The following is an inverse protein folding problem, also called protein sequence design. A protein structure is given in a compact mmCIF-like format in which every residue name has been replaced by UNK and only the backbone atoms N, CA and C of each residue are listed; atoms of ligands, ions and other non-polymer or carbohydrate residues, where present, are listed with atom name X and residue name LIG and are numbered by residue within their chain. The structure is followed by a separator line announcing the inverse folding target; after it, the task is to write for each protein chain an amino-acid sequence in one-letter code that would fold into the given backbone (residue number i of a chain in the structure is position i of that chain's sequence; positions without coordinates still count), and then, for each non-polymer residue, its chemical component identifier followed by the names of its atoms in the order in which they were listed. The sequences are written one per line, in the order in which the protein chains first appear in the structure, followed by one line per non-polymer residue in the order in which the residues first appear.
data_IF_630954414451
#
_entry.id   IF_630954414451
#
_cell.length_a   1.000
_cell.length_b   1.000
_cell.length_c   1.000
_cell.angle_alpha   90.00
_cell.angle_beta   90.00
_cell.angle_gamma   90.00
#
_symmetry.space_group_name_H-M   'P 1'
#
loop_
_entity.id
_entity.type
_entity.pdbx_description
1 polymer ?
#
# COMPACT_ATOMS: atom_id res chain seq x y z
N UNK A 1 18.31 -1.34 -4.52
CA UNK A 1 16.95 -2.00 -4.36
C UNK A 1 16.33 -1.79 -3.49
N UNK A 2 15.22 -0.87 -3.45
CA UNK A 2 13.94 -0.40 -2.04
C UNK A 2 13.72 -1.60 -1.83
N UNK A 3 13.16 -1.72 -0.48
CA UNK A 3 11.93 -2.23 -0.26
C UNK A 3 10.32 -1.83 -1.01
N UNK A 4 9.65 -3.04 -1.12
CA UNK A 4 8.50 -2.75 -1.98
C UNK A 4 7.47 -3.53 -1.27
N UNK A 5 6.17 -2.89 -1.27
CA UNK A 5 5.07 -3.66 -0.87
C UNK A 5 4.18 -4.27 -2.47
N UNK A 6 3.54 -5.03 -3.10
CA UNK A 6 3.49 -5.31 -4.24
C UNK A 6 2.33 -6.17 -3.34
N UNK A 7 0.98 -5.86 -4.64
CA UNK A 7 -0.66 -6.54 -4.62
C UNK A 7 -1.06 -7.15 -5.79
N UNK A 8 -1.67 -8.11 -5.76
CA UNK A 8 -2.08 -9.08 -6.97
C UNK A 8 -3.43 -8.58 -6.79
N UNK A 9 -4.22 -7.72 -7.94
CA UNK A 9 -5.60 -7.29 -7.54
C UNK A 9 -5.99 -6.94 -8.79
N UNK A 10 -7.30 -6.83 -9.13
CA UNK A 10 -8.28 -6.37 -10.47
C UNK A 10 -8.62 -5.04 -10.49
N UNK A 11 -8.22 -3.97 -10.50
CA UNK A 11 -8.47 -2.40 -10.68
C UNK A 11 -9.17 -2.18 -11.61
N UNK A 12 -9.20 -2.59 -12.23
CA UNK A 12 -9.48 -2.09 -14.03
C UNK A 12 -11.59 -1.61 -13.77
N UNK A 13 -11.50 -0.51 -14.32
CA UNK A 13 -12.60 0.19 -14.23
C UNK A 13 -12.86 0.51 -13.01
N UNK A 14 -12.28 0.71 -11.80
CA UNK A 14 -12.16 1.13 -10.61
C UNK A 14 -10.34 1.75 -9.90
N UNK A 15 -10.05 1.85 -8.73
CA UNK A 15 -9.24 2.24 -8.39
C UNK A 15 -8.63 1.85 -6.60
N UNK A 16 -7.72 1.23 -6.27
CA UNK A 16 -7.29 0.71 -5.11
C UNK A 16 -6.20 2.00 -4.93
N UNK A 17 -6.43 2.75 -3.47
CA UNK A 17 -5.79 3.59 -3.07
C UNK A 17 -5.19 2.78 -1.51
N UNK A 18 -4.26 3.24 -0.89
CA UNK A 18 -3.40 2.77 0.28
C UNK A 18 -2.81 3.83 0.87
N UNK A 19 -2.98 3.45 2.50
CA UNK A 19 -2.46 4.07 3.17
C UNK A 19 -1.58 3.40 4.00
N UNK A 20 -0.61 3.90 4.89
CA UNK A 20 -0.01 3.55 5.60
C UNK A 20 -0.03 4.36 6.93
N UNK A 21 -0.59 3.49 7.93
CA UNK A 21 -0.68 4.19 9.37
C UNK A 21 0.64 3.11 10.32
N UNK A 22 0.49 4.33 11.19
CA UNK A 22 1.07 3.61 12.98
C UNK A 22 0.00 2.76 13.27
N UNK A 23 1.16 2.33 14.52
CA UNK A 23 0.55 1.48 15.25
C UNK A 23 -0.73 2.05 16.20
N UNK A 24 -0.64 3.59 16.51
CA UNK A 24 -1.78 3.93 16.98
C UNK A 24 -3.27 4.30 15.47
N UNK A 25 -2.90 4.25 14.79
CA UNK A 25 -3.63 4.01 13.60
C UNK A 25 -3.83 5.47 12.84
N UNK A 26 -2.68 6.26 13.36
CA UNK A 26 -2.42 7.62 12.82
C UNK A 26 -1.66 7.41 11.04
N UNK A 27 -2.12 8.05 9.90
CA UNK A 27 -1.88 7.83 8.54
C UNK A 27 -0.35 8.44 9.16
N UNK A 28 0.66 8.12 8.15
CA UNK A 28 1.72 8.13 8.31
C UNK A 28 2.63 9.28 7.37
N UNK A 29 2.83 10.58 7.53
CA UNK A 29 3.12 11.82 6.68
C UNK A 29 3.54 11.14 5.31
N UNK A 30 3.15 11.43 4.46
CA UNK A 30 3.97 11.30 2.64
C UNK A 30 3.12 9.99 2.37
N UNK A 31 2.43 9.20 3.32
CA UNK A 31 1.32 7.55 2.71
C UNK A 31 0.51 7.96 2.78
N UNK A 32 -0.13 9.03 3.12
CA UNK A 32 -1.75 9.15 3.09
C UNK A 32 -2.47 8.41 1.55
N UNK A 33 -3.59 8.03 1.44
CA UNK A 33 -4.27 7.91 0.61
C UNK A 33 -4.16 8.82 -0.83
N UNK A 34 -4.19 10.03 -0.71
CA UNK A 34 -4.17 11.43 -1.22
C UNK A 34 -2.94 11.21 -1.98
N UNK A 35 -2.35 11.14 -0.79
CA UNK A 35 -0.91 10.65 -1.55
C UNK A 35 -0.68 9.22 -2.32
N UNK A 36 -1.16 8.32 -2.60
CA UNK A 36 -0.96 6.96 -3.12
C UNK A 36 -1.21 7.31 -4.50
N UNK A 37 -0.53 6.53 -5.32
CA UNK A 37 -0.83 6.84 -6.97
C UNK A 37 -1.72 5.67 -7.18
N UNK A 38 -2.84 5.95 -7.56
CA UNK A 38 -3.79 5.31 -8.19
C UNK A 38 -3.71 3.65 -8.52
N UNK A 39 -3.87 3.02 -8.14
CA UNK A 39 -4.18 1.44 -9.33
C UNK A 39 -5.15 1.21 -9.91
N UNK A 40 -4.98 1.20 -10.79
CA UNK A 40 -6.34 1.28 -11.68
C UNK A 40 -6.66 -0.07 -13.10
N UNK A 41 -5.36 -0.78 -12.75
CA UNK A 41 -5.27 -1.65 -13.76
C UNK A 41 -5.47 -3.28 -13.09
N UNK A 42 -5.31 -4.30 -14.01
CA UNK A 42 -5.48 -5.48 -13.46
C UNK A 42 -4.19 -6.26 -13.61
N UNK A 43 -3.45 -6.76 -13.10
CA UNK A 43 -1.88 -7.17 -12.34
C UNK A 43 -1.79 -8.16 -11.33
N UNK A 44 -0.90 -9.09 -11.67
CA UNK A 44 -0.72 -9.76 -10.41
C UNK A 44 0.39 -8.91 -9.52
N UNK A 45 0.76 -8.42 -9.96
CA UNK A 45 2.44 -7.31 -9.32
C UNK A 45 2.03 -5.99 -9.35
N UNK A 46 1.03 -5.45 -8.76
CA UNK A 46 1.64 -3.97 -8.50
C UNK A 46 2.36 -3.09 -7.56
N UNK A 47 3.28 -2.69 -7.99
CA UNK A 47 4.14 -2.04 -7.01
C UNK A 47 3.44 -0.52 -5.92
N UNK A 48 2.96 -0.93 -4.80
CA UNK A 48 2.63 0.48 -4.39
C UNK A 48 3.39 1.86 -4.11
N UNK A 49 2.70 2.65 -4.26
CA UNK A 49 3.89 3.94 -4.65
C UNK A 49 3.15 5.06 -4.09
N UNK A 50 3.90 5.61 -3.38
CA UNK A 50 3.31 6.99 -3.14
C UNK A 50 4.17 8.23 -3.46
N UNK A 51 2.81 9.75 -3.95
CA UNK A 51 4.10 10.74 -4.63
C UNK A 51 4.99 10.89 -3.83
N UNK A 52 6.61 11.18 -4.45
CA UNK A 52 7.73 11.92 -3.81
C UNK A 52 8.18 11.15 -3.10
N UNK A 53 7.84 9.67 -2.67
CA UNK A 53 8.39 8.02 -2.23
C UNK A 53 8.60 7.15 -2.90
N UNK A 54 9.62 6.83 -3.68
CA UNK A 54 10.13 5.82 -4.29
C UNK A 54 10.19 4.18 -3.84
N UNK A 55 10.06 4.40 -2.36
CA UNK A 55 9.71 2.61 -1.74
C UNK A 55 9.37 3.24 -0.18
N UNK A 56 9.03 1.90 0.54
CA UNK A 56 8.63 2.19 1.60
C UNK A 56 9.91 2.16 2.52
N UNK A 57 10.79 3.07 2.29
CA UNK A 57 12.36 2.80 2.85
C UNK A 57 11.60 3.75 4.74
N UNK A 58 11.13 4.81 4.57
CA UNK A 58 10.51 5.45 5.93
C UNK A 58 9.65 4.93 6.63
N UNK A 59 9.01 3.26 6.18
CA UNK A 59 7.70 2.90 7.12
C UNK A 59 8.41 1.30 7.59
N UNK A 60 9.79 1.28 6.93
CA UNK A 60 9.63 -0.70 7.29
C UNK A 60 10.35 -0.86 8.58
N UNK A 61 11.37 0.75 8.89
CA UNK A 61 11.56 -0.23 10.92
C UNK A 61 10.77 0.06 11.86
N UNK A 62 9.59 0.01 11.93
CA UNK A 62 8.18 0.10 12.36
C UNK A 62 7.35 -0.25 12.29
N UNK A 63 6.70 -0.89 13.21
CA UNK A 63 5.31 -1.44 12.75
C UNK A 63 4.10 -0.51 12.49
N UNK A 64 3.57 -0.73 11.04
CA UNK A 64 3.11 -0.34 10.20
C UNK A 64 1.55 -1.19 10.41
N UNK A 65 0.72 -0.61 9.62
CA UNK A 65 -1.01 -0.88 9.35
C UNK A 65 -1.18 -0.64 7.77
N UNK A 66 -1.66 -1.19 7.20
CA UNK A 66 -1.96 -0.66 5.63
C UNK A 66 -3.54 -0.59 5.44
N UNK A 67 -4.09 0.38 4.75
CA UNK A 67 -5.35 0.64 4.36
C UNK A 67 -5.87 0.92 3.24
N UNK A 68 -6.27 -0.07 2.52
CA UNK A 68 -6.42 -0.24 0.91
C UNK A 68 -8.11 0.19 1.24
N UNK A 69 -8.16 1.37 0.16
CA UNK A 69 -9.14 1.52 -0.19
C UNK A 69 -9.73 0.89 -1.67
N UNK A 70 -10.81 0.26 -1.87
CA UNK A 70 -11.04 -0.44 -2.88
C UNK A 70 -12.40 0.19 -3.76
N UNK A 71 -12.59 0.75 -4.89
CA UNK A 71 -13.94 1.54 -5.46
C UNK A 71 -13.74 0.58 -6.61
N UNK A 72 -14.63 -0.19 -6.92
CA UNK A 72 -14.90 -1.70 -8.02
C UNK A 72 -13.68 -2.15 -8.52
N UNK A 73 -12.96 -2.34 -7.24
CA UNK A 73 -11.40 -3.21 -7.56
C UNK A 73 -11.62 -4.67 -6.90
N UNK A 74 -10.79 -5.56 -6.78
CA UNK A 74 -10.74 -6.94 -6.07
C UNK A 74 -9.63 -6.84 -5.42
N UNK A 75 -9.22 -7.42 -4.45
CA UNK A 75 -7.57 -7.43 -4.02
C UNK A 75 -7.59 -8.93 -3.48
N UNK A 76 -6.65 -9.50 -4.34
CA UNK A 76 -6.06 -11.06 -4.34
C UNK A 76 -5.60 -11.42 -3.21
N UNK A 77 -4.43 -10.47 -3.34
CA UNK A 77 -2.93 -10.49 -2.23
C UNK A 77 -2.49 -9.36 -2.20
N UNK A 78 -1.28 -9.53 -0.76
CA UNK A 78 -0.46 -8.78 -0.91
C UNK A 78 0.35 -9.08 -0.14
N UNK A 79 1.89 -9.05 -0.48
CA UNK A 79 3.08 -9.36 -0.51
C UNK A 79 4.23 -7.93 -0.89
N UNK A 80 5.07 -8.06 0.96
CA UNK A 80 5.69 -7.45 1.36
C UNK A 80 7.14 -8.25 0.97
N UNK A 81 7.99 -6.88 0.09
CA UNK A 81 9.70 -7.28 0.32
C UNK A 81 10.08 -6.19 1.07
N UNK A 82 10.32 -6.22 2.47
CA UNK A 82 10.93 -5.49 3.26
C UNK A 82 11.38 -6.56 4.39
N UNK A 83 12.84 -5.80 4.98
CA UNK A 83 13.50 -6.35 5.69
C UNK A 83 12.42 -6.95 6.89
N UNK A 84 11.84 -6.00 7.60
CA UNK A 84 11.10 -6.19 8.70
C UNK A 84 9.66 -5.67 8.80
N UNK A 85 9.06 -6.92 9.25
CA UNK A 85 7.93 -7.26 8.97
C UNK A 85 6.56 -7.06 10.24
N UNK A 86 6.72 -5.75 10.35
CA UNK A 86 5.99 -5.23 11.75
C UNK A 86 4.59 -4.67 11.20
N UNK A 87 3.53 -5.16 10.62
CA UNK A 87 2.66 -4.63 9.64
C UNK A 87 1.01 -5.02 9.75
N UNK A 88 0.34 -4.51 9.71
CA UNK A 88 -0.92 -5.28 9.97
C UNK A 88 -2.17 -4.92 8.60
N UNK A 89 -2.87 -5.79 8.17
CA UNK A 89 -4.00 -5.28 6.81
C UNK A 89 -5.06 -4.62 7.36
N UNK A 90 -5.68 -4.14 6.62
CA UNK A 90 -6.99 -3.48 7.50
C UNK A 90 -7.63 -3.22 5.44
N UNK A 91 -9.20 -3.13 5.39
CA UNK A 91 -9.68 -3.32 4.50
C UNK A 91 -11.01 -1.87 4.85
N UNK A 92 -11.26 -1.17 3.70
CA UNK A 92 -12.17 -0.57 3.90
C UNK A 92 -13.70 -1.13 2.73
#
# INVERSE_FOLDING_TARGET
IGDTLEINADAEGGSILVEALDADGKVIEGFSKTDCIPITTDSVRHVLKWKGKKDCHLIQARPIRLRFHLKKAKLYSFTPRIRHKHYVQSYD
#
